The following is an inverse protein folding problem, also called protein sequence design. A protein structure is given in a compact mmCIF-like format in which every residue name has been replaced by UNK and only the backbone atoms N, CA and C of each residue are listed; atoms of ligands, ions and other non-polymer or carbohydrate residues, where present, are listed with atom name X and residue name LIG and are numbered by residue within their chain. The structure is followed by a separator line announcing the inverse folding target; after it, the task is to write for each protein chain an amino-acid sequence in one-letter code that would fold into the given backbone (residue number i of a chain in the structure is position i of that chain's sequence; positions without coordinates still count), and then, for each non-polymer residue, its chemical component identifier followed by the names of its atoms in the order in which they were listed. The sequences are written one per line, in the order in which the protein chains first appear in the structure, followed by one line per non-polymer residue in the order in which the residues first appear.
data_IF_943705593631
#
_entry.id   IF_943705593631
#
_cell.length_a   1.000
_cell.length_b   1.000
_cell.length_c   1.000
_cell.angle_alpha   90.00
_cell.angle_beta   90.00
_cell.angle_gamma   90.00
#
_symmetry.space_group_name_H-M   'P 1'
#
loop_
_entity.id
_entity.type
_entity.pdbx_description
1 polymer ?
#
# COMPACT_ATOMS: atom_id res chain seq x y z
N UNK A 1 12.69 -23.06 14.49
CA UNK A 1 11.30 -22.23 13.86
C UNK A 1 11.46 -20.65 13.26
N UNK A 2 11.42 -21.17 12.36
CA UNK A 2 11.86 -19.43 12.02
C UNK A 2 10.98 -17.99 12.12
N UNK A 3 11.02 -17.16 12.87
CA UNK A 3 10.87 -15.69 13.15
C UNK A 3 11.40 -15.03 12.90
N UNK A 4 11.27 -14.75 12.03
CA UNK A 4 11.65 -13.52 11.06
C UNK A 4 10.38 -12.48 11.28
N UNK A 5 11.35 -11.61 12.69
CA UNK A 5 10.90 -10.04 12.91
C UNK A 5 11.74 -9.27 11.73
N UNK A 6 11.10 -8.96 10.76
CA UNK A 6 11.60 -7.69 9.76
C UNK A 6 11.59 -6.04 11.11
N UNK A 7 12.92 -6.41 11.07
CA UNK A 7 13.38 -5.00 11.73
C UNK A 7 13.30 -3.81 11.08
N UNK A 8 12.63 -2.76 10.77
CA UNK A 8 12.67 -2.01 9.14
C UNK A 8 13.62 -0.68 9.58
N UNK A 9 15.00 -1.80 8.78
CA UNK A 9 16.37 -0.62 8.55
C UNK A 9 16.14 -0.49 7.09
N UNK A 10 15.55 0.75 7.24
CA UNK A 10 15.73 2.22 6.60
C UNK A 10 16.88 2.04 4.64
N UNK A 11 16.31 2.03 3.97
CA UNK A 11 16.56 2.49 2.65
C UNK A 11 16.08 1.59 0.99
N UNK A 12 16.12 0.62 1.35
CA UNK A 12 15.59 0.21 -0.31
C UNK A 12 14.56 -0.15 -0.38
N UNK A 13 13.86 0.58 -1.72
CA UNK A 13 12.96 0.65 -2.57
C UNK A 13 12.10 -0.55 -2.76
N UNK A 14 12.55 -1.98 -2.76
CA UNK A 14 11.67 -2.80 -1.84
C UNK A 14 11.28 -3.32 -0.73
N UNK A 15 11.35 -3.08 0.38
CA UNK A 15 11.22 -2.67 1.71
C UNK A 15 10.03 -1.86 1.52
N UNK A 16 10.40 -0.86 1.07
CA UNK A 16 9.03 -0.16 1.16
C UNK A 16 7.38 -0.20 0.44
N UNK A 17 7.67 -0.88 -0.69
CA UNK A 17 6.26 -1.87 -1.10
C UNK A 17 6.11 -2.90 -0.36
N UNK A 18 7.31 -3.79 -0.09
CA UNK A 18 6.66 -4.92 0.82
C UNK A 18 5.79 -4.40 2.08
N UNK A 19 6.43 -3.60 2.75
CA UNK A 19 5.73 -2.51 3.63
C UNK A 19 3.67 -2.35 3.18
N UNK A 20 4.23 -1.68 2.26
CA UNK A 20 2.75 -0.80 1.68
C UNK A 20 1.68 -2.30 1.08
N UNK A 21 2.52 -3.08 0.87
CA UNK A 21 1.58 -4.45 0.29
C UNK A 21 0.66 -5.01 1.61
N UNK A 22 1.16 -5.05 2.76
CA UNK A 22 1.16 -5.41 3.92
C UNK A 22 0.31 -4.90 4.73
N UNK A 23 0.59 -3.71 4.64
CA UNK A 23 0.09 -2.80 5.12
C UNK A 23 -1.36 -2.61 4.50
N UNK A 24 -1.73 -2.79 3.21
CA UNK A 24 -3.02 -2.98 2.30
C UNK A 24 -3.68 -4.00 2.65
N UNK A 25 -3.02 -5.20 2.76
CA UNK A 25 -4.00 -6.76 2.57
C UNK A 25 -3.90 -6.89 4.14
N UNK A 26 -3.33 -6.49 5.33
CA UNK A 26 -3.99 -6.62 6.78
C UNK A 26 -5.32 -5.44 6.67
N UNK A 27 -5.34 -4.52 5.77
CA UNK A 27 -6.75 -3.61 5.93
C UNK A 27 -7.65 -3.63 5.05
N UNK A 28 -7.21 -4.50 4.08
CA UNK A 28 -7.87 -5.06 3.05
C UNK A 28 -8.66 -6.38 3.08
N UNK A 29 -8.26 -7.12 3.96
CA UNK A 29 -8.77 -8.71 5.16
C UNK A 29 -10.13 -8.44 5.53
N UNK A 30 -11.06 -7.78 5.72
CA UNK A 30 -12.29 -7.03 6.30
C UNK A 30 -13.25 -6.93 4.55
N UNK A 31 -12.74 -6.90 3.54
CA UNK A 31 -13.27 -6.60 2.29
C UNK A 31 -12.92 -5.32 1.32
N UNK A 32 -13.47 -4.72 0.42
CA UNK A 32 -13.03 -3.58 -0.02
C UNK A 32 -12.47 -2.29 0.81
N UNK A 33 -11.55 -1.72 0.65
CA UNK A 33 -11.52 -0.62 1.53
C UNK A 33 -11.00 0.88 0.39
N UNK A 34 -11.39 1.64 0.92
CA UNK A 34 -10.79 3.20 0.19
C UNK A 34 -9.59 3.88 0.86
N UNK A 35 -8.58 4.28 0.36
CA UNK A 35 -7.32 5.30 1.37
C UNK A 35 -6.91 6.12 0.29
N UNK A 36 -7.12 7.81 1.15
CA UNK A 36 -6.39 8.27 0.03
C UNK A 36 -4.50 8.04 0.42
N UNK A 37 -3.95 8.70 -1.06
CA UNK A 37 -2.62 8.54 -0.61
C UNK A 37 -2.12 9.05 0.21
N UNK A 38 -2.04 10.36 0.96
CA UNK A 38 -1.77 10.78 2.13
C UNK A 38 -2.00 10.86 3.49
N UNK A 39 -3.18 9.78 3.84
CA UNK A 39 -3.36 8.93 4.91
C UNK A 39 -2.44 8.01 4.89
N UNK A 40 -2.42 7.06 4.05
CA UNK A 40 -1.39 6.02 3.92
C UNK A 40 0.24 6.53 4.12
N UNK A 41 0.95 7.71 3.62
CA UNK A 41 1.61 8.04 3.75
C UNK A 41 2.24 8.11 5.28
N UNK A 42 0.85 8.65 5.87
CA UNK A 42 1.18 9.18 7.65
C UNK A 42 1.79 7.80 8.06
N UNK A 43 0.29 6.92 7.77
CA UNK A 43 0.52 5.44 8.51
C UNK A 43 1.88 4.93 8.37
N UNK A 44 2.80 4.36 6.81
CA UNK A 44 3.75 3.62 6.75
C UNK A 44 4.98 4.71 6.70
N UNK A 45 5.08 5.79 7.01
CA UNK A 45 6.30 6.89 6.96
C UNK A 45 6.86 7.32 5.93
N UNK A 46 5.70 7.38 4.80
CA UNK A 46 5.93 7.34 3.30
C UNK A 46 5.70 8.65 3.00
N UNK A 47 5.83 9.32 1.77
CA UNK A 47 5.52 10.37 0.79
C UNK A 47 4.32 10.13 0.02
N UNK A 48 3.40 11.41 0.28
CA UNK A 48 2.07 10.75 -0.19
C UNK A 48 2.51 10.63 -2.04
N UNK A 49 3.59 11.27 -2.73
CA UNK A 49 4.42 11.06 -3.86
C UNK A 49 4.75 9.23 -4.02
N UNK A 50 5.39 9.17 -3.20
CA UNK A 50 5.80 7.80 -3.36
C UNK A 50 5.35 6.61 -3.30
N UNK A 51 3.42 6.86 -2.31
CA UNK A 51 2.63 6.04 -2.53
C UNK A 51 2.19 6.18 -3.62
N UNK A 52 1.42 7.37 -4.30
CA UNK A 52 1.26 7.13 -5.44
C UNK A 52 2.07 6.35 -6.72
N UNK A 53 3.23 6.66 -6.55
CA UNK A 53 4.49 5.30 -7.77
C UNK A 53 4.31 3.81 -7.04
N UNK A 54 4.24 3.50 -5.66
CA UNK A 54 4.16 2.54 -5.33
C UNK A 54 2.67 1.66 -5.56
N UNK A 55 1.56 2.23 -5.42
CA UNK A 55 0.02 1.81 -5.59
C UNK A 55 0.45 1.81 -7.34
N UNK A 56 1.02 2.34 -7.98
CA UNK A 56 0.80 1.83 -9.58
C UNK A 56 1.66 0.99 -10.10
N UNK A 57 2.92 0.43 -9.07
CA UNK A 57 4.08 -0.55 -9.36
C UNK A 57 2.61 -1.88 -8.48
N UNK A 58 2.67 -1.64 -7.16
CA UNK A 58 1.72 -2.88 -6.83
C UNK A 58 0.11 -3.21 -7.46
N UNK A 59 -0.44 -2.32 -8.14
CA UNK A 59 -1.84 -2.90 -9.05
C UNK A 59 -1.47 -3.71 -10.40
N UNK A 60 0.22 -3.12 -10.48
CA UNK A 60 0.54 -4.20 -11.65
C UNK A 60 1.45 -5.62 -11.45
N UNK A 61 1.84 -5.29 -10.46
CA UNK A 61 2.66 -6.79 -9.78
C UNK A 61 2.26 -7.09 -8.30
N UNK A 62 0.80 -7.02 -7.91
CA UNK A 62 0.12 -7.99 -6.89
C UNK A 62 -0.62 -8.35 -7.57
N UNK A 63 -0.63 -9.74 -7.38
CA UNK A 63 -1.36 -11.00 -7.78
C UNK A 63 -2.73 -11.10 -6.92
N UNK A 64 -2.25 -10.81 -5.43
CA UNK A 64 -3.12 -11.06 -4.30
C UNK A 64 -4.12 -9.62 -3.82
N UNK A 65 -3.75 -8.53 -4.45
CA UNK A 65 -4.64 -7.34 -3.98
C UNK A 65 -5.31 -6.82 -5.39
N UNK A 66 -5.90 -6.46 -5.13
CA UNK A 66 -6.90 -5.57 -6.75
C UNK A 66 -6.41 -4.16 -6.22
N UNK A 67 -5.84 -3.42 -6.60
CA UNK A 67 -6.00 -2.20 -7.05
C UNK A 67 -6.11 -1.15 -7.92
N UNK A 68 -7.22 -0.28 -7.33
CA UNK A 68 -7.75 0.66 -8.53
C UNK A 68 -7.91 2.29 -8.23
N UNK A 69 -7.13 2.98 -8.98
CA UNK A 69 -6.97 4.51 -9.05
C UNK A 69 -9.02 4.92 -8.80
N UNK A 70 -9.25 5.51 -7.78
CA UNK A 70 -10.40 6.07 -7.50
C UNK A 70 -10.83 7.87 -7.26
N UNK A 71 -11.01 7.97 -8.22
CA UNK A 71 -10.98 9.97 -7.98
C UNK A 71 -12.89 10.19 -8.26
N UNK A 72 -13.10 10.49 -6.61
CA UNK A 72 -14.04 11.55 -6.35
C UNK A 72 -13.90 12.87 -6.51
N UNK A 73 -12.98 13.26 -5.85
CA UNK A 73 -12.51 14.44 -5.41
C UNK A 73 -10.74 14.97 -5.79
N UNK A 74 -10.32 16.22 -5.08
CA UNK A 74 -9.50 16.38 -5.46
C UNK A 74 -8.46 15.54 -4.94
N UNK A 75 -8.65 14.70 -3.76
CA UNK A 75 -7.67 13.84 -3.68
C UNK A 75 -7.47 12.52 -4.59
N UNK A 76 -6.49 12.02 -4.54
CA UNK A 76 -6.36 10.79 -5.10
C UNK A 76 -6.32 9.46 -4.06
N UNK A 77 -7.78 8.86 -4.28
CA UNK A 77 -7.71 7.46 -3.39
C UNK A 77 -7.50 6.32 -4.33
N UNK A 78 -7.59 5.61 -3.46
CA UNK A 78 -7.14 3.78 -4.09
C UNK A 78 -8.61 3.14 -3.29
N UNK A 79 -8.78 2.38 -3.99
CA UNK A 79 -9.86 1.36 -3.94
C UNK A 79 -8.96 0.01 -4.05
N UNK A 80 -8.93 -0.76 -2.78
CA UNK A 80 -8.18 -2.36 -2.67
C UNK A 80 -9.01 -3.16 -2.41
N UNK A 81 -8.74 -4.26 -2.79
CA UNK A 81 -8.98 -5.50 -2.24
C UNK A 81 -8.93 -6.65 -2.23
N UNK A 82 -8.83 -7.81 -1.74
CA UNK A 82 -8.64 -9.15 -2.12
C UNK A 82 -8.55 -9.42 -3.28
N UNK A 83 -7.75 -10.25 -4.20
CA UNK A 83 -8.16 -10.21 -5.39
C UNK A 83 -9.09 -11.55 -5.46
#
# INVERSE_FOLDING_TARGET
MNTASPSPTTTDPTDKQERLRAFLRRKADGGEVYFKSKFIAEEVGLSPKEIGALMIKLRESATDLVIEKWSYTSATTWRVRRA
#
